data_IF_174324780548
#
_entry.id   IF_174324780548
#
_cell.length_a   1.000
_cell.length_b   1.000
_cell.length_c   1.000
_cell.angle_alpha   90.00
_cell.angle_beta   90.00
_cell.angle_gamma   90.00
#
_symmetry.space_group_name_H-M   'P 1'
#
loop_
_entity.id
_entity.type
_entity.pdbx_description
1 polymer ?
#
# COMPACT_ATOMS: atom_id res chain seq x y z
N UNK A 1 31.87 -9.13 -12.37
CA UNK A 1 30.26 -9.56 -13.46
C UNK A 1 29.17 -9.05 -12.49
N UNK A 2 27.94 -8.84 -12.88
CA UNK A 2 26.90 -7.96 -11.57
C UNK A 2 26.61 -9.32 -11.72
N UNK A 3 26.24 -8.89 -10.50
CA UNK A 3 25.76 -10.00 -9.58
C UNK A 3 24.52 -10.51 -10.12
N UNK A 4 23.89 -12.06 -9.95
CA UNK A 4 22.79 -12.77 -10.60
C UNK A 4 21.97 -12.90 -8.85
N UNK A 5 21.38 -12.03 -8.51
CA UNK A 5 20.15 -12.62 -7.48
C UNK A 5 19.47 -13.30 -8.21
N UNK A 6 19.28 -14.50 -7.75
CA UNK A 6 17.61 -15.46 -8.25
C UNK A 6 16.17 -14.84 -7.81
N UNK A 7 15.05 -14.55 -8.38
CA UNK A 7 14.02 -14.52 -8.28
C UNK A 7 13.48 -15.11 -6.91
N UNK A 8 13.67 -16.37 -6.10
CA UNK A 8 13.66 -16.24 -5.24
C UNK A 8 14.26 -15.89 -3.92
N UNK A 9 15.50 -15.68 -4.41
CA UNK A 9 16.18 -14.72 -3.32
C UNK A 9 15.75 -13.04 -2.97
N UNK A 10 14.95 -12.47 -4.37
CA UNK A 10 14.67 -10.93 -4.51
C UNK A 10 13.03 -11.27 -3.85
N UNK A 11 12.48 -12.30 -3.86
CA UNK A 11 11.21 -12.55 -2.98
C UNK A 11 11.39 -12.66 -2.01
N UNK A 12 12.21 -13.21 -1.02
CA UNK A 12 12.75 -13.15 0.40
C UNK A 12 12.90 -11.68 0.79
N UNK A 13 13.61 -11.41 -0.24
CA UNK A 13 14.62 -10.04 0.14
C UNK A 13 13.43 -9.09 0.04
N UNK A 14 12.54 -8.75 -0.73
CA UNK A 14 11.20 -8.03 -0.22
C UNK A 14 10.62 -8.23 0.46
N UNK A 15 9.94 -9.26 1.01
CA UNK A 15 9.30 -9.51 1.96
C UNK A 15 9.92 -8.90 3.12
N UNK A 16 11.30 -9.51 3.41
CA UNK A 16 11.63 -8.88 4.80
C UNK A 16 11.65 -7.23 4.74
N UNK A 17 12.30 -7.01 3.84
CA UNK A 17 11.94 -5.39 3.73
C UNK A 17 10.55 -4.88 4.22
N UNK A 18 9.24 -5.28 3.78
CA UNK A 18 7.90 -5.06 4.44
C UNK A 18 8.22 -5.41 5.67
N UNK A 19 8.34 -6.53 6.18
CA UNK A 19 8.44 -6.94 7.67
C UNK A 19 8.83 -6.26 8.34
N UNK A 20 10.67 -5.50 8.21
CA UNK A 20 11.70 -4.94 8.86
C UNK A 20 11.68 -3.55 9.53
N UNK A 21 10.47 -3.71 10.39
CA UNK A 21 10.39 -2.39 10.26
C UNK A 21 11.53 -1.69 11.70
N UNK A 22 11.64 -0.39 10.79
CA UNK A 22 12.81 0.29 11.88
C UNK A 22 14.54 -0.34 11.52
N UNK A 23 14.24 -1.54 10.75
CA UNK A 23 15.79 -2.19 10.28
C UNK A 23 15.98 -1.90 9.03
N UNK A 24 17.68 -2.36 8.83
CA UNK A 24 18.07 -1.85 7.30
C UNK A 24 18.33 -3.08 6.69
N UNK A 25 17.62 -3.60 5.33
CA UNK A 25 17.95 -5.02 4.55
C UNK A 25 18.45 -4.50 3.92
N UNK A 26 19.16 -5.43 3.47
CA UNK A 26 20.31 -5.41 2.27
C UNK A 26 20.38 -6.57 1.82
N UNK A 27 19.87 -6.52 0.33
CA UNK A 27 20.76 -7.57 -0.29
C UNK A 27 21.84 -7.70 -0.68
N UNK A 28 22.35 -9.16 -0.89
CA UNK A 28 23.66 -9.78 -1.77
C UNK A 28 24.75 -8.71 -0.58
N UNK A 29 24.45 -8.64 0.31
CA UNK A 29 25.22 -7.42 1.16
C UNK A 29 27.08 -8.47 1.44
N UNK A 30 28.30 -7.81 1.34
CA UNK A 30 29.58 -8.04 1.38
C UNK A 30 29.41 -7.65 3.33
N UNK A 31 29.78 -8.79 3.92
CA UNK A 31 30.44 -8.68 5.35
C UNK A 31 31.98 -8.80 5.13
N UNK A 32 32.10 -8.27 6.54
CA UNK A 32 34.16 -8.52 6.33
C UNK A 32 33.93 -9.77 7.52
N UNK A 33 34.67 -10.49 6.93
CA UNK A 33 35.68 -11.84 7.61
C UNK A 33 36.09 -11.22 9.02
N UNK A 34 35.86 -11.71 10.40
CA UNK A 34 36.97 -11.05 11.06
C UNK A 34 38.21 -11.56 11.11
N UNK A 35 38.47 -12.73 10.91
CA UNK A 35 39.74 -13.40 11.14
C UNK A 35 40.48 -13.05 9.95
N UNK A 36 40.27 -13.23 8.26
CA UNK A 36 40.84 -12.79 7.57
C UNK A 36 40.88 -11.37 6.79
N UNK A 37 39.77 -10.84 7.41
CA UNK A 37 39.57 -9.32 6.49
C UNK A 37 38.74 -9.07 5.21
N UNK A 38 38.47 -10.35 4.95
CA UNK A 38 37.98 -10.68 3.30
C UNK A 38 35.87 -10.46 3.32
N UNK A 39 36.33 -9.51 2.21
CA UNK A 39 34.62 -9.94 1.91
C UNK A 39 33.79 -10.57 1.07
N UNK A 40 32.96 -11.37 2.45
CA UNK A 40 31.85 -12.25 2.12
C UNK A 40 30.45 -11.98 2.02
N UNK A 41 29.81 -12.58 0.84
CA UNK A 41 28.75 -11.50 0.48
C UNK A 41 27.41 -12.99 1.32
N UNK A 42 26.83 -12.05 1.97
CA UNK A 42 25.89 -13.04 2.85
C UNK A 42 24.24 -12.79 1.75
N UNK A 43 23.60 -13.25 1.32
CA UNK A 43 22.30 -12.99 0.12
C UNK A 43 21.02 -12.17 0.98
N UNK A 44 21.09 -11.94 2.31
CA UNK A 44 20.61 -10.69 2.57
C UNK A 44 20.63 -10.19 4.05
N UNK A 45 21.33 -9.33 4.05
CA UNK A 45 21.34 -8.61 5.91
C UNK A 45 20.19 -7.93 6.20
N UNK A 46 19.85 -8.11 7.56
CA UNK A 46 19.37 -7.17 8.37
C UNK A 46 19.57 -6.55 9.09
N UNK A 47 20.18 -5.06 9.52
CA UNK A 47 20.42 -4.77 10.65
C UNK A 47 19.83 -3.77 11.55
N UNK A 48 19.89 -3.92 12.68
CA UNK A 48 19.19 -2.99 13.53
C UNK A 48 19.75 -2.35 14.48
N UNK A 49 19.41 -1.79 15.50
CA UNK A 49 20.12 -1.03 16.70
C UNK A 49 19.04 -1.32 17.62
N UNK A 50 19.62 -2.47 18.83
CA UNK A 50 18.76 -2.62 20.13
C UNK A 50 19.27 -2.32 21.07
N UNK A 51 18.95 -0.98 21.98
CA UNK A 51 19.09 -0.57 22.97
C UNK A 51 20.67 -0.14 23.04
N UNK A 52 20.72 0.22 21.42
CA UNK A 52 22.29 0.90 21.38
C UNK A 52 23.58 0.07 20.57
N UNK A 53 22.93 -1.49 20.59
CA UNK A 53 23.72 -2.74 20.77
C UNK A 53 23.31 -2.79 18.82
N UNK A 54 24.41 -2.87 18.26
CA UNK A 54 23.98 -3.40 16.57
C UNK A 54 23.81 -4.84 16.56
N UNK A 55 22.63 -5.39 16.17
CA UNK A 55 22.29 -6.73 15.85
C UNK A 55 22.52 -6.98 14.34
N UNK A 56 22.92 -7.77 13.90
CA UNK A 56 22.61 -7.98 12.30
C UNK A 56 22.04 -9.31 12.22
N UNK A 57 21.13 -9.30 11.51
CA UNK A 57 20.45 -11.11 10.83
C UNK A 57 20.92 -11.60 9.85
N UNK A 58 21.62 -12.86 9.28
CA UNK A 58 21.96 -13.08 8.13
C UNK A 58 21.21 -14.27 7.59
N UNK A 59 20.44 -13.95 6.27
CA UNK A 59 19.74 -14.84 5.73
C UNK A 59 20.68 -15.17 4.39
N UNK A 60 20.45 -16.73 4.45
CA UNK A 60 20.72 -17.37 3.33
C UNK A 60 19.75 -17.81 2.21
N UNK A 61 19.91 -18.36 1.54
CA UNK A 61 18.55 -18.49 0.30
C UNK A 61 18.88 -19.41 -0.39
N UNK A 62 18.27 -20.85 -0.60
CA UNK A 62 18.14 -21.90 -1.37
C UNK A 62 17.19 -22.29 -2.51
N UNK A 63 17.47 -21.73 -3.41
CA UNK A 63 16.24 -22.06 -4.71
C UNK A 63 16.40 -23.33 -5.81
N UNK A 64 16.62 -24.45 -4.85
CA UNK A 64 16.79 -25.95 -5.71
C UNK A 64 15.22 -26.44 -5.56
N UNK A 65 15.33 -27.46 -6.58
CA UNK A 65 14.05 -28.46 -6.39
C UNK A 65 14.26 -29.65 -5.73
N UNK A 66 15.55 -29.75 -4.63
CA UNK A 66 15.20 -30.50 -3.51
C UNK A 66 15.68 -30.29 -2.92
N UNK A 67 14.88 -31.03 -1.39
CA UNK A 67 15.13 -30.45 0.29
C UNK A 67 16.58 -30.13 0.65
N UNK A 68 16.85 -28.99 1.47
CA UNK A 68 18.19 -28.44 1.58
C UNK A 68 18.61 -29.88 2.66
N UNK A 69 19.94 -30.54 2.43
CA UNK A 69 20.64 -31.38 2.91
C UNK A 69 21.33 -30.65 4.45
N UNK A 70 22.11 -31.71 4.68
CA UNK A 70 23.05 -31.16 6.81
C UNK A 70 24.21 -30.70 6.25
N UNK A 71 24.80 -30.72 4.72
CA UNK A 71 26.04 -30.80 4.21
C UNK A 71 25.96 -28.80 3.60
N UNK A 72 24.61 -28.38 3.45
CA UNK A 72 24.35 -27.06 3.30
C UNK A 72 24.21 -26.07 4.47
N UNK A 73 23.51 -26.84 6.06
CA UNK A 73 23.48 -26.31 6.93
C UNK A 73 24.80 -26.38 7.17
N UNK A 74 26.28 -27.04 7.62
CA UNK A 74 27.54 -27.35 7.65
C UNK A 74 28.40 -26.16 6.65
N UNK A 75 27.52 -25.90 5.90
CA UNK A 75 28.71 -24.84 4.98
C UNK A 75 28.11 -23.26 5.48
N UNK A 76 26.86 -23.38 5.83
CA UNK A 76 26.20 -21.98 6.45
C UNK A 76 27.29 -21.59 7.81
N UNK A 77 26.86 -22.61 8.09
CA UNK A 77 28.05 -22.91 9.61
C UNK A 77 29.20 -21.79 9.61
N UNK A 78 30.09 -22.76 8.56
CA UNK A 78 31.48 -22.42 8.34
C UNK A 78 31.83 -21.43 7.93
N UNK A 79 30.49 -20.87 7.03
CA UNK A 79 30.60 -19.31 6.39
C UNK A 79 30.36 -18.43 7.17
N UNK A 80 29.41 -18.54 8.54
CA UNK A 80 29.14 -17.63 9.19
C UNK A 80 29.69 -17.50 10.90
N UNK A 81 30.91 -18.31 10.78
CA UNK A 81 31.48 -18.66 12.23
C UNK A 81 32.11 -17.13 12.23
N UNK A 82 32.95 -16.63 11.26
CA UNK A 82 33.87 -15.45 11.36
C UNK A 82 33.22 -14.40 11.23
N UNK A 83 32.04 -14.24 10.40
CA UNK A 83 31.30 -13.32 10.01
C UNK A 83 30.43 -12.57 11.37
N UNK A 84 29.78 -11.03 11.25
CA UNK A 84 29.52 -10.51 12.14
C UNK A 84 27.39 -10.63 12.34
N UNK A 85 27.78 -12.09 12.08
CA UNK A 85 26.12 -12.39 12.22
C UNK A 85 25.82 -12.76 13.56
N UNK A 86 25.01 -12.16 14.46
CA UNK A 86 23.86 -12.71 15.48
C UNK A 86 23.39 -13.47 15.48
N UNK A 87 22.34 -14.04 14.10
CA UNK A 87 21.51 -14.42 14.08
C UNK A 87 21.49 -15.35 12.47
N UNK A 88 21.62 -16.37 12.37
CA UNK A 88 21.49 -17.13 11.25
C UNK A 88 20.11 -17.75 10.81
N UNK A 89 19.68 -17.36 9.53
CA UNK A 89 18.11 -17.94 8.96
C UNK A 89 18.49 -18.26 8.05
N UNK A 90 17.69 -19.70 7.15
CA UNK A 90 18.47 -20.17 6.42
C UNK A 90 17.02 -20.65 5.69
N UNK A 91 16.62 -20.17 4.24
CA UNK A 91 15.93 -20.76 3.80
C UNK A 91 15.64 -21.25 2.40
N UNK A 92 14.94 -22.28 2.06
CA UNK A 92 15.19 -23.15 1.26
C UNK A 92 13.80 -23.61 0.78
N UNK A 93 13.53 -23.28 -1.43
CA UNK A 93 12.27 -23.11 -1.67
C UNK A 93 11.81 -24.61 -1.44
N UNK A 94 12.16 -25.66 -1.60
CA UNK A 94 11.97 -26.75 -1.66
C UNK A 94 12.14 -27.89 -0.11
N UNK A 95 12.43 -27.01 1.37
CA UNK A 95 12.74 -27.77 2.49
C UNK A 95 13.52 -28.23 2.56
N UNK A 96 13.95 -29.07 3.78
CA UNK A 96 14.71 -29.56 4.57
C UNK A 96 15.01 -30.86 4.57
N UNK A 97 16.13 -31.51 4.76
CA UNK A 97 15.91 -33.12 4.82
C UNK A 97 16.02 -32.85 6.69
N UNK A 98 15.74 -34.58 7.43
CA UNK A 98 15.13 -34.37 8.64
C UNK A 98 16.40 -33.90 9.24
N UNK A 99 17.99 -34.70 8.85
CA UNK A 99 19.11 -34.48 9.73
C UNK A 99 19.81 -33.05 9.40
N UNK A 100 18.99 -32.36 8.43
CA UNK A 100 19.24 -30.84 8.68
C UNK A 100 18.20 -30.55 9.25
N UNK A 101 17.13 -30.33 9.25
CA UNK A 101 16.93 -29.62 10.59
C UNK A 101 17.05 -29.90 11.78
N UNK A 102 17.31 -31.36 12.16
CA UNK A 102 18.07 -31.18 13.77
C UNK A 102 19.15 -30.72 13.78
N UNK A 103 19.92 -30.73 12.81
CA UNK A 103 20.87 -29.93 12.60
C UNK A 103 21.28 -28.29 12.95
N UNK A 104 20.35 -27.94 12.31
CA UNK A 104 19.44 -26.37 12.52
C UNK A 104 19.59 -25.88 13.80
N UNK A 105 18.51 -26.78 14.24
CA UNK A 105 18.32 -26.78 16.00
C UNK A 105 19.31 -26.73 16.61
N UNK A 106 20.22 -27.76 16.51
CA UNK A 106 21.35 -28.15 17.34
C UNK A 106 22.10 -26.79 17.88
N UNK A 107 22.23 -26.27 16.39
CA UNK A 107 23.33 -24.41 16.23
C UNK A 107 22.54 -23.31 16.35
N UNK A 108 20.95 -23.65 16.98
CA UNK A 108 19.92 -21.95 16.64
C UNK A 108 20.07 -21.67 15.48
N UNK A 109 19.80 -22.23 14.66
CA UNK A 109 19.79 -21.90 13.39
C UNK A 109 18.42 -21.34 12.96
N UNK A 110 17.39 -20.64 12.75
CA UNK A 110 16.55 -20.21 12.11
C UNK A 110 16.20 -20.91 10.63
N UNK A 111 15.11 -21.75 10.40
CA UNK A 111 14.97 -22.50 8.74
C UNK A 111 13.61 -22.34 8.52
N UNK A 112 13.10 -21.53 7.31
CA UNK A 112 12.17 -21.61 6.64
C UNK A 112 11.92 -22.53 5.19
N UNK A 113 10.51 -22.86 4.82
CA UNK A 113 10.55 -23.27 3.63
C UNK A 113 9.15 -22.92 3.59
N UNK A 114 8.88 -22.42 1.79
CA UNK A 114 8.20 -22.51 1.06
C UNK A 114 7.15 -23.59 0.88
N UNK A 115 7.35 -24.56 1.46
CA UNK A 115 6.09 -25.44 1.67
C UNK A 115 5.57 -25.17 2.90
N UNK A 116 6.18 -25.07 4.32
CA UNK A 116 5.50 -24.72 5.50
C UNK A 116 4.55 -23.40 5.26
N UNK A 117 5.40 -22.55 4.29
CA UNK A 117 4.00 -21.86 3.68
C UNK A 117 2.40 -21.71 3.22
N UNK A 118 2.64 -23.16 2.80
CA UNK A 118 1.27 -23.22 1.89
C UNK A 118 0.12 -23.81 2.94
N UNK A 119 0.46 -24.04 4.40
CA UNK A 119 -0.65 -24.91 5.07
C UNK A 119 -0.72 -24.28 6.35
N UNK A 120 -1.51 -23.08 6.38
CA UNK A 120 -2.14 -22.55 7.26
C UNK A 120 -3.61 -22.53 7.38
N UNK A 121 -3.88 -21.86 8.89
CA UNK A 121 -5.34 -21.48 8.89
C UNK A 121 -5.29 -20.40 9.06
N UNK A 122 -5.67 -20.14 7.86
CA UNK A 122 -6.01 -18.63 7.34
C UNK A 122 -7.76 -18.45 8.57
N UNK A 123 -7.52 -16.79 9.03
CA UNK A 123 -9.02 -16.45 9.47
C UNK A 123 -9.68 -15.99 8.27
N UNK A 124 -10.71 -15.64 8.74
CA UNK A 124 -12.57 -15.41 7.94
C UNK A 124 -12.23 -14.52 7.08
N UNK A 125 -11.71 -12.93 7.51
CA UNK A 125 -11.35 -11.83 6.67
C UNK A 125 -10.21 -12.06 5.50
N UNK A 126 -9.17 -13.10 5.70
CA UNK A 126 -8.35 -13.11 5.17
C UNK A 126 -9.00 -14.04 3.87
N UNK A 127 -9.62 -15.18 4.04
CA UNK A 127 -10.72 -15.65 3.38
C UNK A 127 -11.45 -15.46 2.68
N UNK A 128 -11.73 -14.05 3.04
CA UNK A 128 -12.77 -13.82 1.95
C UNK A 128 -12.16 -12.61 0.91
N UNK A 129 -11.03 -11.97 1.78
CA UNK A 129 -9.95 -11.39 0.53
C UNK A 129 -9.32 -12.34 -0.19
N UNK A 130 -8.81 -13.47 -0.11
CA UNK A 130 -8.20 -14.42 -1.15
C UNK A 130 -9.86 -14.90 -1.86
N UNK A 131 -10.46 -14.66 -1.63
CA UNK A 131 -12.17 -15.24 -2.67
C UNK A 131 -12.51 -14.23 -3.20
N UNK A 132 -12.42 -13.04 -3.08
CA UNK A 132 -12.73 -12.14 -4.20
C UNK A 132 -11.78 -11.02 -4.32
N UNK A 133 -10.64 -11.14 -4.17
CA UNK A 133 -9.63 -10.76 -4.66
C UNK A 133 -9.47 -9.16 -4.18
N UNK A 134 -9.02 -8.00 -4.70
CA UNK A 134 -8.74 -6.83 -4.06
C UNK A 134 -9.19 -6.03 -5.58
N UNK A 135 -9.75 -5.67 -6.07
CA UNK A 135 -9.93 -4.44 -7.05
C UNK A 135 -9.32 -3.08 -6.92
N UNK A 136 -7.86 -2.91 -7.47
CA UNK A 136 -7.80 -1.77 -8.00
C UNK A 136 -8.35 -0.87 -9.14
N UNK A 137 -9.02 0.03 -8.64
CA UNK A 137 -9.57 1.24 -9.66
C UNK A 137 -9.47 2.53 -10.14
N UNK A 138 -8.87 3.27 -11.23
CA UNK A 138 -8.70 4.62 -11.59
C UNK A 138 -9.85 4.70 -12.43
N UNK A 139 -10.45 6.12 -11.71
CA UNK A 139 -11.28 6.58 -12.23
C UNK A 139 -11.05 7.96 -13.24
N UNK A 140 -11.37 8.26 -14.49
CA UNK A 140 -11.22 9.25 -15.05
C UNK A 140 -12.75 9.52 -15.00
N UNK A 141 -12.62 10.88 -14.47
CA UNK A 141 -13.96 12.20 -14.11
C UNK A 141 -14.00 13.36 -15.18
N UNK A 142 -15.07 13.54 -15.75
CA UNK A 142 -15.40 14.69 -16.47
C UNK A 142 -16.85 15.53 -15.79
N UNK A 143 -16.13 16.36 -15.31
CA UNK A 143 -18.04 17.23 -14.93
C UNK A 143 -18.25 17.57 -16.14
N UNK A 144 -19.66 17.96 -16.17
CA UNK A 144 -20.24 18.51 -17.39
C UNK A 144 -20.66 19.74 -17.06
N UNK A 145 -21.92 19.76 -16.28
CA UNK A 145 -22.35 20.21 -15.20
C UNK A 145 -22.63 20.74 -13.71
N UNK A 146 -22.95 21.56 -13.75
CA UNK A 146 -23.10 21.89 -11.85
C UNK A 146 -24.16 22.71 -11.45
N UNK A 147 -25.18 22.66 -10.81
CA UNK A 147 -26.05 23.79 -10.50
C UNK A 147 -26.29 24.06 -8.97
N UNK A 148 -26.42 25.46 -8.54
CA UNK A 148 -26.61 25.31 -7.12
C UNK A 148 -28.07 25.83 -6.39
N UNK A 149 -28.36 25.78 -5.39
CA UNK A 149 -29.57 26.06 -4.81
C UNK A 149 -29.01 26.76 -3.64
N UNK A 150 -29.50 28.34 -4.16
CA UNK A 150 -29.60 29.41 -2.76
C UNK A 150 -30.85 30.27 -2.75
N UNK A 151 -30.48 30.77 -1.85
CA UNK A 151 -31.71 32.07 -1.53
C UNK A 151 -31.22 33.16 -2.18
N UNK A 152 -32.59 33.87 -3.26
CA UNK A 152 -32.46 34.89 -3.74
C UNK A 152 -32.36 35.98 -3.26
N UNK A 153 -31.89 37.23 -3.37
CA UNK A 153 -32.06 38.03 -2.59
C UNK A 153 -32.64 39.28 -3.35
N UNK A 154 -33.28 40.16 -2.81
CA UNK A 154 -34.05 41.31 -3.19
C UNK A 154 -33.34 42.73 -2.83
N UNK A 155 -32.72 43.74 -3.51
CA UNK A 155 -32.75 45.11 -3.22
C UNK A 155 -33.40 46.10 -4.24
N UNK A 156 -33.20 47.17 -3.36
CA UNK A 156 -34.19 48.14 -4.15
C UNK A 156 -35.20 47.44 -5.00
N UNK A 157 -36.48 46.92 -4.72
CA UNK A 157 -37.17 45.73 -5.37
C UNK A 157 -36.59 45.04 -6.46
N UNK A 158 -35.47 45.15 -6.59
CA UNK A 158 -35.13 44.13 -7.84
C UNK A 158 -34.45 42.68 -7.23
N UNK A 159 -35.20 41.41 -8.02
CA UNK A 159 -34.27 40.31 -7.50
C UNK A 159 -33.03 40.35 -8.17
N UNK A 160 -31.86 40.33 -7.37
CA UNK A 160 -30.26 39.55 -7.73
C UNK A 160 -30.41 38.12 -7.80
N UNK A 161 -30.22 37.94 -9.22
CA UNK A 161 -29.93 36.40 -9.33
C UNK A 161 -28.09 36.17 -9.75
N UNK A 162 -27.79 34.71 -9.08
CA UNK A 162 -26.69 34.72 -9.86
C UNK A 162 -26.54 34.51 -11.16
N UNK A 163 -25.63 34.79 -12.17
CA UNK A 163 -25.44 35.18 -13.63
C UNK A 163 -25.02 33.20 -13.67
N UNK A 164 -25.44 32.17 -14.61
CA UNK A 164 -24.85 30.82 -14.43
C UNK A 164 -23.92 30.56 -15.34
N UNK A 165 -23.30 31.86 -16.47
CA UNK A 165 -22.28 31.57 -16.63
C UNK A 165 -20.73 32.64 -15.77
N UNK A 166 -21.41 32.71 -14.99
CA UNK A 166 -20.55 33.85 -14.03
C UNK A 166 -20.07 32.77 -12.59
N UNK A 167 -21.25 31.83 -12.31
CA UNK A 167 -21.27 30.33 -11.27
C UNK A 167 -19.52 30.12 -10.98
N UNK A 168 -18.93 29.97 -12.46
CA UNK A 168 -17.59 29.77 -11.89
C UNK A 168 -16.55 29.86 -10.92
N UNK A 169 -16.92 31.57 -10.86
CA UNK A 169 -16.18 32.75 -10.08
C UNK A 169 -16.85 32.70 -8.86
N UNK A 170 -17.65 32.72 -8.44
CA UNK A 170 -18.54 32.71 -6.99
C UNK A 170 -17.51 31.83 -6.08
N UNK A 171 -17.26 32.57 -4.67
CA UNK A 171 -16.44 31.90 -3.90
C UNK A 171 -17.39 31.65 -2.67
N UNK A 172 -17.47 30.48 -2.77
CA UNK A 172 -17.94 29.33 -1.71
C UNK A 172 -17.39 29.46 -0.80
N UNK A 173 -18.48 30.51 0.90
CA UNK A 173 -17.58 30.18 1.95
C UNK A 173 -18.51 29.02 3.36
N UNK A 174 -17.73 28.40 3.45
CA UNK A 174 -18.21 27.64 4.61
C UNK A 174 -18.58 27.90 5.86
N UNK A 175 -19.94 27.71 6.89
CA UNK A 175 -19.89 28.38 8.19
C UNK A 175 -19.63 27.81 9.26
N UNK A 176 -18.73 26.11 8.36
CA UNK A 176 -18.66 25.97 10.35
C UNK A 176 -17.13 26.31 9.97
N UNK A 177 -16.34 26.42 9.16
CA UNK A 177 -14.55 27.02 9.48
C UNK A 177 -14.50 28.46 8.94
N UNK A 178 -15.38 28.71 8.38
CA UNK A 178 -14.75 30.31 7.69
C UNK A 178 -14.20 30.14 6.09
N UNK A 179 -13.87 28.98 5.58
CA UNK A 179 -12.70 28.66 4.31
C UNK A 179 -13.40 28.76 3.17
N UNK A 180 -12.91 29.40 2.61
CA UNK A 180 -13.10 29.99 1.33
C UNK A 180 -12.76 29.26 0.57
N UNK A 181 -13.39 29.06 -0.40
CA UNK A 181 -13.16 27.86 -2.07
C UNK A 181 -13.47 28.60 -3.16
N UNK A 182 -12.32 28.50 -4.16
CA UNK A 182 -13.88 28.72 -5.78
C UNK A 182 -14.84 27.33 -5.67
N UNK A 183 -15.92 27.94 -6.39
CA UNK A 183 -17.01 27.43 -6.49
C UNK A 183 -16.49 25.88 -7.34
N UNK A 184 -15.89 26.28 -8.45
CA UNK A 184 -15.19 25.11 -9.42
C UNK A 184 -14.28 24.44 -8.96
N UNK A 185 -13.79 24.30 -7.35
CA UNK A 185 -12.91 24.00 -6.70
C UNK A 185 -13.85 23.20 -5.90
N UNK A 186 -15.24 23.07 -5.94
CA UNK A 186 -15.89 22.11 -5.02
C UNK A 186 -16.15 20.79 -5.91
N UNK A 187 -16.49 20.68 -6.72
CA UNK A 187 -16.33 18.66 -7.09
C UNK A 187 -15.32 17.95 -6.60
N UNK A 188 -14.10 18.77 -7.01
CA UNK A 188 -13.06 17.89 -6.42
C UNK A 188 -12.82 18.11 -4.85
N UNK A 189 -13.03 18.56 -3.99
CA UNK A 189 -13.33 18.52 -2.64
C UNK A 189 -14.57 17.83 -2.30
N UNK A 190 -15.60 17.53 -2.94
CA UNK A 190 -16.59 16.86 -2.73
C UNK A 190 -16.46 15.10 -2.74
N UNK A 191 -15.26 15.01 -4.18
CA UNK A 191 -14.88 13.57 -3.85
C UNK A 191 -13.30 13.53 -3.05
N UNK A 192 -12.76 14.74 -2.61
CA UNK A 192 -11.89 14.20 -1.50
C UNK A 192 -12.60 13.61 0.23
N UNK A 193 -14.15 13.92 -0.01
CA UNK A 193 -15.08 13.04 1.18
C UNK A 193 -15.20 11.81 0.91
N UNK A 194 -14.55 11.06 1.71
CA UNK A 194 -14.64 9.68 1.69
C UNK A 194 -16.55 9.51 2.02
N UNK A 195 -17.50 10.16 2.28
CA UNK A 195 -19.16 9.83 2.21
C UNK A 195 -19.09 9.94 1.18
N UNK A 196 -18.78 10.79 0.47
CA UNK A 196 -19.42 11.43 -0.89
C UNK A 196 -18.84 10.20 -1.67
N UNK A 197 -17.59 10.19 -2.19
CA UNK A 197 -16.61 9.19 -3.16
C UNK A 197 -16.80 7.89 -3.41
N UNK A 198 -16.90 7.49 -1.91
CA UNK A 198 -17.25 5.40 -1.64
C UNK A 198 -18.61 5.31 -2.32
N UNK A 199 -19.73 5.59 -1.67
CA UNK A 199 -20.93 5.07 -2.78
C UNK A 199 -20.82 5.51 -4.40
N UNK A 200 -20.29 6.37 -4.64
CA UNK A 200 -20.43 6.60 -5.95
C UNK A 200 -19.16 5.44 -6.71
N UNK A 201 -18.02 5.40 -5.91
CA UNK A 201 -17.04 4.78 -7.01
C UNK A 201 -17.17 3.21 -6.89
N UNK A 202 -18.08 2.45 -5.82
CA UNK A 202 -18.44 1.68 -5.82
C UNK A 202 -19.59 1.43 -7.06
N UNK A 203 -20.14 1.88 -7.35
CA UNK A 203 -21.17 1.84 -8.42
C UNK A 203 -20.47 2.36 -9.24
N UNK A 204 -19.60 2.70 -9.88
CA UNK A 204 -18.75 2.72 -11.02
C UNK A 204 -17.98 1.46 -11.25
N UNK A 205 -17.25 0.76 -10.23
CA UNK A 205 -16.67 -0.48 -10.16
C UNK A 205 -17.51 -1.19 -10.87
N UNK A 206 -18.92 -1.26 -10.96
CA UNK A 206 -19.80 -2.03 -11.17
C UNK A 206 -20.44 -1.91 -12.88
N UNK A 207 -19.98 -0.56 -13.08
CA UNK A 207 -20.88 -0.19 -14.14
C UNK A 207 -20.09 -0.15 -15.51
N UNK A 208 -18.69 0.14 -14.65
CA UNK A 208 -17.77 0.70 -16.09
C UNK A 208 -17.43 2.08 -16.81
N UNK A 209 -18.20 2.65 -17.05
CA UNK A 209 -19.19 3.96 -17.40
C UNK A 209 -20.26 4.20 -16.84
N UNK A 210 -20.15 5.26 -16.43
CA UNK A 210 -21.38 5.74 -15.31
C UNK A 210 -21.46 7.18 -15.25
N UNK A 211 -22.65 7.57 -16.01
CA UNK A 211 -23.00 9.30 -15.65
C UNK A 211 -22.99 9.12 -14.47
N UNK A 212 -23.09 10.13 -13.73
CA UNK A 212 -23.05 10.42 -12.22
C UNK A 212 -23.91 11.75 -11.66
N UNK A 213 -24.59 11.65 -11.06
CA UNK A 213 -25.12 12.91 -10.31
C UNK A 213 -24.77 13.15 -8.55
N UNK A 214 -24.50 13.95 -8.20
CA UNK A 214 -23.92 14.25 -7.17
C UNK A 214 -24.56 15.59 -5.92
N UNK A 215 -25.22 15.38 -5.27
CA UNK A 215 -25.82 16.39 -4.39
C UNK A 215 -25.12 16.49 -3.06
N UNK A 216 -24.65 17.38 -2.74
CA UNK A 216 -24.17 18.41 -1.36
C UNK A 216 -25.06 18.88 -0.59
N UNK A 217 -25.41 19.06 0.58
CA UNK A 217 -26.15 19.55 1.03
C UNK A 217 -25.06 20.32 1.98
N UNK A 218 -24.90 21.54 1.56
CA UNK A 218 -23.63 22.41 2.55
C UNK A 218 -24.36 23.07 3.98
N UNK A 219 -23.13 23.11 4.87
CA UNK A 219 -23.78 23.35 6.02
C UNK A 219 -24.47 24.41 6.06
N UNK A 220 -25.09 24.27 7.57
CA UNK A 220 -26.44 25.31 7.74
C UNK A 220 -25.14 27.04 7.54
N UNK A 221 -25.98 28.15 6.86
CA UNK A 221 -25.34 29.21 6.81
C UNK A 221 -24.31 29.62 5.85
N UNK A 222 -23.60 28.43 5.07
CA UNK A 222 -22.60 28.63 4.03
C UNK A 222 -23.76 29.35 3.17
N UNK A 223 -22.41 30.50 1.98
CA UNK A 223 -22.91 31.51 0.95
C UNK A 223 -22.20 31.11 -0.55
N UNK A 224 -22.39 31.60 -0.92
CA UNK A 224 -21.49 31.96 -2.10
C UNK A 224 -21.59 33.76 -2.20
N UNK A 225 -20.02 34.13 -2.24
CA UNK A 225 -20.22 35.57 -2.84
C UNK A 225 -19.43 35.88 -4.33
N UNK A 226 -20.24 36.62 -5.16
CA UNK A 226 -20.27 36.48 -6.72
C UNK A 226 -19.27 37.69 -6.65
N UNK A 227 -18.58 38.16 -7.91
CA UNK A 227 -17.90 38.92 -8.28
C UNK A 227 -18.05 40.59 -8.11
N UNK A 228 -19.01 40.95 -7.67
CA UNK A 228 -20.11 41.92 -7.21
C UNK A 228 -19.92 42.81 -6.04
N UNK A 229 -19.38 41.48 -5.29
CA UNK A 229 -19.66 41.07 -3.43
C UNK A 229 -20.82 40.57 -3.00
N UNK A 230 -21.91 40.31 -3.77
CA UNK A 230 -23.05 39.82 -3.44
C UNK A 230 -23.22 38.46 -3.03
N UNK A 231 -24.03 38.76 -1.87
CA UNK A 231 -23.46 37.36 -0.52
C UNK A 231 -24.74 36.56 -1.23
N UNK A 232 -24.92 35.03 -1.44
CA UNK A 232 -26.24 34.13 -1.22
C UNK A 232 -25.89 32.89 -0.68
N UNK A 233 -27.31 33.01 0.42
CA UNK A 233 -27.32 31.93 0.95
C UNK A 233 -27.67 30.46 0.79
N UNK A 234 -26.76 29.75 0.38
CA UNK A 234 -26.47 28.46 -0.08
C UNK A 234 -27.16 27.20 0.91
N UNK A 235 -28.17 26.52 0.05
CA UNK A 235 -28.40 25.04 0.55
C UNK A 235 -27.51 23.92 -0.17
N UNK A 236 -27.94 23.82 -1.19
CA UNK A 236 -26.80 22.58 -1.78
C UNK A 236 -26.12 23.01 -3.14
N UNK A 237 -25.26 21.81 -3.39
CA UNK A 237 -24.45 21.96 -4.87
C UNK A 237 -24.91 20.75 -5.03
N UNK A 238 -25.31 21.06 -6.53
CA UNK A 238 -25.75 19.50 -7.64
C UNK A 238 -24.39 19.67 -8.19
N UNK A 239 -24.01 18.24 -8.26
CA UNK A 239 -22.36 18.40 -9.92
C UNK A 239 -23.06 16.84 -10.70
N UNK A 240 -23.41 17.23 -12.19
CA UNK A 240 -23.46 15.94 -13.04
C UNK A 240 -21.84 16.50 -13.62
N UNK A 241 -21.89 14.98 -14.13
CA UNK A 241 -20.29 14.48 -14.57
C UNK A 241 -20.35 13.05 -15.59
N UNK A 242 -19.32 12.50 -16.34
CA UNK A 242 -19.40 11.42 -17.02
C UNK A 242 -18.15 10.79 -15.94
N UNK A 243 -17.98 9.20 -15.75
CA UNK A 243 -17.01 8.50 -15.16
C UNK A 243 -16.54 7.54 -16.42
N UNK A 244 -15.65 6.99 -16.63
CA UNK A 244 -14.77 6.09 -16.57
C UNK A 244 -13.91 5.45 -15.70
N UNK A 245 -13.87 4.15 -15.79
CA UNK A 245 -13.31 3.28 -15.00
C UNK A 245 -12.07 2.64 -15.83
N UNK A 246 -11.18 2.53 -15.06
CA UNK A 246 -9.72 1.29 -15.22
C UNK A 246 -10.09 0.58 -14.15
N UNK A 247 -10.30 -0.64 -14.19
CA UNK A 247 -9.73 -1.63 -13.35
C UNK A 247 -9.23 -2.34 -13.52
N UNK A 248 -8.59 -3.53 -12.62
CA UNK A 248 -7.19 -4.52 -12.39
C UNK A 248 -7.99 -5.41 -10.98
N UNK A 249 -8.17 -6.23 -10.99
CA UNK A 249 -8.14 -7.39 -9.90
C UNK A 249 -7.33 -8.14 -9.82
N UNK A 250 -6.58 -7.47 -8.33
CA UNK A 250 -5.27 -8.38 -7.92
C UNK A 250 -5.87 -9.54 -7.20
N UNK A 251 -5.51 -10.63 -7.75
CA UNK A 251 -5.68 -11.86 -6.71
C UNK A 251 -4.58 -11.82 -6.42
N UNK A 252 -4.47 -12.79 -4.94
CA UNK A 252 -3.95 -12.67 -3.98
C UNK A 252 -2.95 -13.89 -4.25
N UNK A 253 -1.83 -14.76 -4.35
CA UNK A 253 -1.13 -15.39 -3.94
C UNK A 253 -0.95 -15.83 -2.96
N UNK A 254 -1.24 -16.69 -1.72
CA UNK A 254 -1.25 -16.94 -0.36
C UNK A 254 0.16 -17.81 0.22
N UNK A 255 1.10 -17.57 1.04
CA UNK A 255 1.96 -17.93 1.73
C UNK A 255 1.71 -17.37 3.00
N UNK A 256 2.71 -18.46 3.68
CA UNK A 256 3.63 -17.97 4.80
C UNK A 256 5.11 -18.08 5.04
N UNK A 257 5.78 -17.04 5.98
CA UNK A 257 6.80 -16.83 6.32
C UNK A 257 6.87 -16.98 8.12
N UNK A 258 7.83 -17.70 8.55
CA UNK A 258 8.06 -17.62 10.19
C UNK A 258 6.70 -18.19 10.81
N UNK A 259 5.75 -18.44 10.10
CA UNK A 259 4.40 -18.90 10.91
C UNK A 259 3.43 -17.76 10.38
N UNK A 260 3.26 -16.96 10.20
CA UNK A 260 2.84 -15.70 9.76
C UNK A 260 2.08 -15.47 8.22
N UNK A 261 1.40 -15.79 8.41
CA UNK A 261 -0.10 -15.68 7.07
C UNK A 261 0.36 -14.59 6.45
N UNK A 262 1.23 -14.36 5.03
CA UNK A 262 1.11 -13.26 4.35
C UNK A 262 0.48 -13.52 2.44
N UNK A 263 -0.27 -12.54 2.43
CA UNK A 263 -0.86 -12.79 1.35
C UNK A 263 0.25 -11.65 0.32
N UNK A 264 0.09 -11.72 -1.17
CA UNK A 264 1.24 -10.86 -1.72
C UNK A 264 0.38 -10.86 -3.10
N UNK A 265 -0.42 -9.97 -3.91
CA UNK A 265 -0.71 -9.67 -5.19
C UNK A 265 0.36 -9.24 -5.69
N UNK A 266 0.48 -8.76 -7.23
CA UNK A 266 0.77 -7.96 -8.20
C UNK A 266 -0.24 -7.91 -9.48
N UNK A 267 0.01 -7.19 -10.00
CA UNK A 267 -1.45 -6.39 -10.61
C UNK A 267 -0.38 -4.91 -11.74
N UNK A 268 -0.71 -5.10 -13.00
CA UNK A 268 -0.15 -4.08 -14.03
C UNK A 268 -0.69 -2.32 -13.01
N UNK A 269 0.21 -1.61 -12.91
CA UNK A 269 -0.05 -0.18 -12.71
C UNK A 269 -0.81 0.65 -13.65
N UNK A 270 -1.99 0.76 -13.26
CA UNK A 270 -3.02 1.45 -13.65
C UNK A 270 -3.35 2.63 -13.35
N UNK A 271 -2.63 2.92 -12.13
CA UNK A 271 -2.64 4.48 -11.30
C UNK A 271 -1.53 5.17 -12.10
N UNK A 272 0.00 5.06 -12.18
CA UNK A 272 0.17 5.89 -12.69
C UNK A 272 0.35 6.25 -14.68
N UNK A 273 0.86 7.41 -14.93
CA UNK A 273 0.33 7.72 -16.35
C UNK A 273 2.48 7.25 -16.78
N UNK A 274 2.75 6.11 -16.46
CA UNK A 274 4.01 5.87 -16.69
C UNK A 274 3.90 4.83 -18.03
N UNK A 275 4.46 5.09 -19.24
CA UNK A 275 4.44 4.35 -20.68
C UNK A 275 5.43 2.76 -21.03
N UNK A 276 5.41 2.69 -19.64
CA UNK A 276 6.15 1.19 -19.45
C UNK A 276 5.54 0.12 -18.58
N UNK A 277 4.73 -0.51 -18.21
CA UNK A 277 4.77 -2.04 -17.46
C UNK A 277 5.01 -1.88 -16.64
N UNK A 278 4.63 -0.94 -15.80
CA UNK A 278 5.21 -1.00 -14.30
C UNK A 278 4.16 -2.11 -13.36
N UNK A 279 4.49 -2.82 -11.91
CA UNK A 279 3.70 -3.79 -11.15
C UNK A 279 3.29 -3.17 -10.21
N UNK A 280 2.73 -3.18 -9.52
CA UNK A 280 1.97 -2.60 -8.24
C UNK A 280 1.57 -3.73 -7.56
N UNK A 281 2.12 -3.83 -5.75
CA UNK A 281 2.54 -5.10 -5.52
C UNK A 281 1.97 -4.79 -4.13
N UNK A 282 0.81 -5.73 -3.89
CA UNK A 282 0.44 -5.56 -2.61
C UNK A 282 0.56 -7.03 -1.27
N UNK A 283 1.19 -6.30 -0.38
CA UNK A 283 2.07 -7.44 0.76
C UNK A 283 0.69 -7.51 1.72
N UNK A 284 -0.25 -8.50 2.71
CA UNK A 284 -0.46 -8.11 3.56
C UNK A 284 0.23 -9.60 4.63
N UNK A 285 0.45 -8.71 5.77
CA UNK A 285 0.81 -9.78 6.85
C UNK A 285 -0.16 -9.84 7.90
N UNK A 286 -0.82 -10.95 8.18
CA UNK A 286 -1.38 -11.85 8.80
C UNK A 286 -0.89 -11.95 10.51
N UNK A 287 -0.92 -11.11 11.39
CA UNK A 287 -0.17 -11.14 13.02
C UNK A 287 -1.01 -11.77 13.70
N UNK A 288 -2.21 -12.77 13.63
CA UNK A 288 -2.96 -13.36 13.95
C UNK A 288 -4.18 -12.39 15.40
N UNK A 289 -4.04 -12.67 16.53
CA UNK A 289 -4.69 -11.52 17.16
C UNK A 289 -4.17 -10.77 17.84
N UNK A 290 -3.24 -9.96 16.77
CA UNK A 290 -3.19 -8.56 16.69
C UNK A 290 -3.10 -8.11 15.30
N UNK A 291 -3.68 -6.88 14.93
CA UNK A 291 -4.26 -5.91 13.58
C UNK A 291 -3.23 -7.12 12.73
N UNK A 292 -3.38 -6.96 11.10
CA UNK A 292 -2.80 -7.45 10.10
C UNK A 292 -2.29 -5.75 9.92
N UNK A 293 -0.94 -6.30 9.10
CA UNK A 293 -0.09 -4.99 8.45
C UNK A 293 -0.64 -5.13 7.15
N UNK A 294 -1.01 -4.28 6.72
CA UNK A 294 -0.79 -4.26 5.26
C UNK A 294 0.00 -3.23 4.47
N UNK A 295 0.79 -3.54 3.28
CA UNK A 295 1.84 -2.51 2.82
C UNK A 295 1.75 -2.50 1.31
N UNK A 296 1.25 -1.21 0.81
CA UNK A 296 1.69 -0.81 -0.76
C UNK A 296 2.47 -0.73 -1.38
N UNK A 297 2.92 -1.66 -2.05
CA UNK A 297 4.63 -0.89 -2.53
C UNK A 297 4.64 -0.67 -4.01
N UNK A 298 4.92 0.56 -4.83
CA UNK A 298 4.65 1.23 -5.84
C UNK A 298 6.57 0.80 -6.17
N UNK A 299 6.54 0.41 -7.39
CA UNK A 299 7.76 0.50 -8.34
C UNK A 299 8.57 1.37 -8.14
N UNK A 300 9.78 1.13 -7.47
CA UNK A 300 10.90 2.21 -6.99
C UNK A 300 11.51 3.06 -8.37
N UNK A 301 11.63 4.07 -8.50
CA UNK A 301 12.94 4.81 -9.11
C UNK A 301 13.94 3.85 -8.85
N UNK A 302 14.74 3.91 -9.42
CA UNK A 302 16.31 3.95 -9.81
C UNK A 302 17.47 5.12 -9.73
N UNK A 303 18.46 5.33 -10.13
CA UNK A 303 19.31 6.48 -10.08
C UNK A 303 18.50 7.69 -11.30
N UNK A 304 17.47 7.74 -11.80
CA UNK A 304 16.93 8.44 -12.56
C UNK A 304 16.05 9.55 -11.59
N UNK A 305 15.48 9.08 -10.43
CA UNK A 305 15.04 10.50 -9.69
C UNK A 305 13.78 10.19 -9.18
N UNK A 306 13.18 9.37 -8.68
CA UNK A 306 11.38 9.40 -7.93
C UNK A 306 11.21 8.81 -6.94
N UNK A 307 10.09 9.06 -6.15
CA UNK A 307 9.61 9.08 -4.49
C UNK A 307 9.24 8.20 -4.07
N UNK A 308 9.20 7.36 -2.56
CA UNK A 308 8.30 6.93 -1.66
C UNK A 308 7.13 7.57 -1.58
N UNK A 309 5.97 6.52 -1.08
CA UNK A 309 4.68 6.91 -0.30
C UNK A 309 4.21 5.53 0.04
N UNK A 310 4.14 5.59 1.41
CA UNK A 310 3.87 4.53 2.37
C UNK A 310 2.12 4.47 2.54
N UNK A 311 1.35 4.25 2.71
CA UNK A 311 0.00 4.08 2.67
C UNK A 311 -0.38 3.25 4.38
N UNK A 312 -0.58 3.43 5.56
CA UNK A 312 -0.88 2.35 6.21
C UNK A 312 -2.36 2.55 6.17
N UNK A 313 -3.15 1.63 5.97
CA UNK A 313 -4.54 1.43 6.44
C UNK A 313 -4.74 1.00 7.78
N UNK A 314 -5.35 2.04 8.16
CA UNK A 314 -5.69 1.94 9.75
C UNK A 314 -7.47 1.99 9.68
N UNK A 315 -8.51 0.93 10.35
CA UNK A 315 -9.24 0.93 10.20
C UNK A 315 -9.28 1.27 12.11
N UNK A 316 -10.64 2.56 12.10
CA UNK A 316 -11.49 2.74 13.30
C UNK A 316 -10.92 1.88 14.62
N UNK A 317 -10.29 2.32 15.38
CA UNK A 317 -10.65 2.22 17.14
C UNK A 317 -11.82 3.18 17.35
N UNK A 318 -12.19 2.86 17.20
CA UNK A 318 -14.14 3.74 18.12
C UNK A 318 -14.49 2.47 18.33
N UNK A 319 -14.73 1.46 19.36
CA UNK A 319 -15.57 0.72 20.06
C UNK A 319 -14.61 1.51 21.32
N UNK A 320 -15.33 2.11 21.86
CA UNK A 320 -15.61 2.44 23.24
C UNK A 320 -16.74 2.08 23.70
N UNK A 321 -16.95 1.20 24.87
CA UNK A 321 -17.92 0.87 25.88
C UNK A 321 -17.50 -0.75 25.34
#
# INVERSE_FOLDING_TARGET
MPKRSNEFQQLIYSIQQCLAVGAIVTESKFLIDRQTGDKVEVDIVIESIVNGFPITISIEVRDRGRPATIEWIRESIGKHLTLPTNKLVLVSKAGFTKSALIKATENEIETLSLEQAGNYPWSDSTKQLAKDGITLAVFSLSWQTYSVDYTTIIRNGQKLTIDQNSLNDCIFTGSSDGSTKKLVEIPDLMLADGNVAKPIMQKWIKDEKADFEVTWRVPKGSYLTDKSGNIFALDQIKVVGKSSVKKEVMKFEFNKLQGMAIAHATVNDIVSKIPSGGQLTLTIIDKGHEESLASITLPKEDELGRRMLAIQLASDTNKSC
#
